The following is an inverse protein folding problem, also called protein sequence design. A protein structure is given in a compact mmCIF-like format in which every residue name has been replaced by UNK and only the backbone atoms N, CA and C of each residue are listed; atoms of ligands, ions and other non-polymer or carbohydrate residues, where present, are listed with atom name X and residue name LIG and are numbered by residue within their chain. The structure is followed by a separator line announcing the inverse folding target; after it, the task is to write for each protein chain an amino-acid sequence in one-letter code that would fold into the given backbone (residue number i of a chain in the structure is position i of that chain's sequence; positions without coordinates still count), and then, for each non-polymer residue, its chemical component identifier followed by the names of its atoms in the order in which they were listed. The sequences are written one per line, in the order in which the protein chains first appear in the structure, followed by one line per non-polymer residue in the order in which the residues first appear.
data_IF_980622897869
#
_entry.id   IF_980622897869
#
_cell.length_a   1.000
_cell.length_b   1.000
_cell.length_c   1.000
_cell.angle_alpha   90.00
_cell.angle_beta   90.00
_cell.angle_gamma   90.00
#
_symmetry.space_group_name_H-M   'P 1'
#
loop_
_entity.id
_entity.type
_entity.pdbx_description
1 polymer ?
#
# COMPACT_ATOMS: atom_id res chain seq x y z
N UNK A 1 -58.88 -83.58 -39.90
CA UNK A 1 -58.90 -83.40 -38.77
C UNK A 1 -58.45 -82.59 -37.82
N UNK A 2 -59.65 -82.16 -37.27
CA UNK A 2 -59.08 -81.69 -35.76
C UNK A 2 -58.03 -80.89 -35.21
N UNK A 3 -57.93 -79.92 -34.82
CA UNK A 3 -58.41 -79.28 -33.56
C UNK A 3 -58.24 -77.38 -33.45
N UNK A 4 -59.09 -76.89 -33.02
CA UNK A 4 -59.56 -75.70 -32.31
C UNK A 4 -58.76 -75.55 -31.44
N UNK A 5 -58.41 -74.50 -30.86
CA UNK A 5 -58.02 -73.90 -29.42
C UNK A 5 -58.27 -72.05 -29.27
N UNK A 6 -59.09 -71.60 -28.80
CA UNK A 6 -59.36 -70.06 -28.60
C UNK A 6 -58.39 -69.87 -27.31
N UNK A 7 -57.37 -69.37 -27.16
CA UNK A 7 -57.65 -68.10 -26.19
C UNK A 7 -56.94 -66.97 -25.77
N UNK A 8 -57.91 -65.92 -25.77
CA UNK A 8 -58.35 -64.85 -24.63
C UNK A 8 -56.87 -64.08 -24.26
N UNK A 9 -56.88 -62.50 -24.88
CA UNK A 9 -56.78 -61.63 -24.07
C UNK A 9 -55.87 -61.47 -22.50
N UNK A 10 -54.82 -60.47 -22.61
CA UNK A 10 -55.46 -59.75 -21.09
C UNK A 10 -54.22 -58.97 -21.37
N UNK A 11 -54.82 -57.65 -21.82
CA UNK A 11 -53.52 -56.04 -21.26
C UNK A 11 -53.39 -56.06 -20.10
N UNK A 12 -52.13 -55.96 -20.49
CA UNK A 12 -50.94 -55.44 -19.62
C UNK A 12 -50.74 -53.68 -19.89
N UNK A 13 -51.50 -52.87 -18.87
CA UNK A 13 -51.35 -51.22 -18.58
C UNK A 13 -49.81 -51.28 -18.03
N UNK A 14 -49.14 -50.93 -18.94
CA UNK A 14 -47.56 -50.32 -18.30
C UNK A 14 -47.76 -48.91 -17.59
N UNK A 15 -48.32 -48.76 -16.03
CA UNK A 15 -47.79 -47.35 -15.63
C UNK A 15 -46.67 -46.92 -15.48
N UNK A 16 -46.56 -45.80 -16.28
CA UNK A 16 -45.45 -45.35 -15.96
C UNK A 16 -45.67 -44.20 -14.63
N UNK A 17 -44.86 -44.49 -13.91
CA UNK A 17 -44.79 -44.01 -12.70
C UNK A 17 -44.03 -42.75 -12.64
N UNK A 18 -44.44 -41.64 -13.40
CA UNK A 18 -43.47 -40.58 -13.52
C UNK A 18 -43.68 -39.89 -11.47
N UNK A 19 -42.50 -40.49 -11.50
CA UNK A 19 -41.75 -39.74 -10.16
C UNK A 19 -40.97 -38.25 -10.11
N UNK A 20 -42.46 -37.62 -9.82
CA UNK A 20 -42.35 -35.97 -9.64
C UNK A 20 -41.41 -36.00 -8.34
N UNK A 21 -39.81 -35.68 -8.97
CA UNK A 21 -38.84 -35.06 -7.71
C UNK A 21 -39.21 -33.66 -7.24
N UNK A 22 -40.08 -34.03 -5.72
CA UNK A 22 -40.25 -32.42 -5.26
C UNK A 22 -38.82 -32.09 -4.55
N UNK A 23 -38.51 -30.97 -5.50
CA UNK A 23 -37.14 -30.79 -4.14
C UNK A 23 -37.75 -30.25 -3.07
N UNK A 24 -36.95 -30.90 -2.08
CA UNK A 24 -37.47 -30.79 -0.80
C UNK A 24 -36.53 -29.07 -0.26
N UNK A 25 -37.48 -28.66 0.29
CA UNK A 25 -37.45 -27.25 1.19
C UNK A 25 -36.28 -26.79 1.79
N UNK A 26 -35.59 -27.92 2.00
CA UNK A 26 -34.57 -27.95 2.78
C UNK A 26 -32.99 -27.95 1.92
N UNK A 27 -33.03 -27.94 0.44
CA UNK A 27 -31.70 -27.73 -0.63
C UNK A 27 -31.35 -26.44 -0.99
N UNK A 28 -32.99 -25.71 -1.00
CA UNK A 28 -33.00 -24.53 -1.12
C UNK A 28 -32.47 -23.43 -0.22
N UNK A 29 -33.27 -24.18 1.41
CA UNK A 29 -32.29 -23.40 1.89
C UNK A 29 -31.02 -23.37 2.23
N UNK A 30 -30.64 -24.61 2.40
CA UNK A 30 -29.07 -24.63 2.42
C UNK A 30 -28.36 -24.06 1.22
N UNK A 31 -28.66 -24.12 -0.05
CA UNK A 31 -28.01 -23.35 -1.00
C UNK A 31 -28.00 -21.59 -1.05
N UNK A 32 -29.01 -21.58 -0.08
CA UNK A 32 -29.11 -19.66 0.40
C UNK A 32 -28.14 -19.68 1.39
N UNK A 33 -27.99 -20.12 2.53
CA UNK A 33 -26.82 -20.58 3.26
C UNK A 33 -25.72 -20.28 2.78
N UNK A 34 -25.63 -20.92 2.04
CA UNK A 34 -23.84 -21.47 1.15
C UNK A 34 -23.81 -19.98 1.11
N UNK A 35 -24.47 -19.05 -0.43
CA UNK A 35 -24.67 -18.19 -0.90
C UNK A 35 -24.27 -16.59 -0.09
N UNK A 36 -24.85 -16.70 0.93
CA UNK A 36 -24.89 -15.43 2.20
C UNK A 36 -23.54 -15.77 2.84
N UNK A 37 -22.81 -16.93 3.06
CA UNK A 37 -21.83 -17.29 3.61
C UNK A 37 -20.47 -16.91 2.75
N UNK A 38 -20.18 -16.98 1.30
CA UNK A 38 -19.26 -17.16 0.67
C UNK A 38 -18.92 -15.73 0.73
N UNK A 39 -20.56 -14.79 0.49
CA UNK A 39 -20.15 -13.46 0.04
C UNK A 39 -20.00 -12.46 1.18
N UNK A 40 -19.98 -12.94 2.57
CA UNK A 40 -19.60 -12.45 3.86
C UNK A 40 -18.15 -12.63 4.05
N UNK A 41 -17.55 -13.78 3.53
CA UNK A 41 -16.14 -14.20 3.47
C UNK A 41 -15.16 -13.39 2.44
N UNK A 42 -16.02 -13.33 0.94
CA UNK A 42 -15.35 -12.22 0.63
C UNK A 42 -15.16 -11.03 0.68
N UNK A 43 -16.20 -10.20 1.57
CA UNK A 43 -16.14 -9.21 1.73
C UNK A 43 -15.39 -8.64 2.82
N UNK A 44 -14.51 -9.69 3.46
CA UNK A 44 -13.81 -9.68 4.75
C UNK A 44 -12.16 -9.61 4.21
N UNK A 45 -11.74 -9.70 3.00
CA UNK A 45 -10.41 -9.35 1.97
C UNK A 45 -10.27 -8.21 1.64
N UNK A 46 -11.18 -7.23 1.84
CA UNK A 46 -10.24 -5.86 1.52
C UNK A 46 -9.62 -5.96 2.24
N UNK A 47 -7.89 -6.76 2.10
CA UNK A 47 -6.42 -5.49 2.56
C UNK A 47 -6.61 -4.34 2.06
N UNK A 48 -6.75 -3.12 2.62
CA UNK A 48 -6.76 -1.56 2.16
C UNK A 48 -5.18 -1.48 1.88
N UNK A 49 -4.69 -1.94 0.85
CA UNK A 49 -3.33 -1.25 0.91
C UNK A 49 -3.09 -0.30 1.13
N UNK A 50 -2.70 0.32 1.94
CA UNK A 50 -2.14 1.65 2.34
C UNK A 50 -0.61 1.79 1.38
N UNK A 51 -1.16 2.63 0.33
CA UNK A 51 -0.03 2.86 -0.33
C UNK A 51 0.58 4.42 0.68
N UNK A 52 1.41 4.77 0.76
CA UNK A 52 2.22 6.07 1.31
C UNK A 52 1.37 7.29 0.82
N UNK A 53 0.77 8.01 1.65
CA UNK A 53 -0.57 8.24 1.81
C UNK A 53 -0.71 9.01 0.83
N UNK A 54 -2.31 8.24 -0.09
CA UNK A 54 -3.22 9.07 -0.45
C UNK A 54 -4.09 10.07 0.62
N UNK A 55 -2.76 11.07 0.92
CA UNK A 55 -3.70 12.30 0.99
C UNK A 55 -4.61 13.17 0.46
N UNK A 56 -5.47 13.30 0.90
CA UNK A 56 -6.84 14.04 0.12
C UNK A 56 -6.10 15.68 -0.12
N UNK A 57 -5.89 15.69 -1.57
CA UNK A 57 -5.35 16.97 -2.18
C UNK A 57 -5.52 18.17 -1.05
N UNK A 58 -6.18 18.27 0.20
CA UNK A 58 -7.23 19.28 0.87
C UNK A 58 -6.51 19.65 2.00
N UNK A 59 -5.29 19.18 2.18
CA UNK A 59 -4.29 18.95 3.87
C UNK A 59 -3.11 18.89 2.99
N UNK A 60 -2.25 19.82 4.16
CA UNK A 60 -0.47 19.69 3.64
C UNK A 60 -0.52 18.55 4.43
N UNK A 61 0.62 17.70 4.35
CA UNK A 61 1.71 16.92 4.95
C UNK A 61 1.98 18.11 6.87
N UNK A 62 2.15 17.24 7.44
CA UNK A 62 2.84 17.94 8.75
C UNK A 62 4.07 18.22 8.86
N UNK A 63 5.36 17.87 7.56
CA UNK A 63 6.23 17.62 8.01
C UNK A 63 6.57 17.38 6.16
N UNK A 64 7.79 18.16 5.66
CA UNK A 64 8.44 17.77 4.70
C UNK A 64 9.45 16.09 4.94
N UNK A 65 9.42 15.62 3.96
CA UNK A 65 10.87 14.29 4.29
C UNK A 65 11.72 14.42 3.40
N UNK A 66 12.66 13.99 3.68
CA UNK A 66 13.98 13.08 2.59
C UNK A 66 13.96 11.84 2.98
N UNK A 67 13.74 10.97 1.82
CA UNK A 67 13.98 9.60 1.82
C UNK A 67 15.33 9.07 1.02
N UNK A 68 16.19 8.43 1.96
CA UNK A 68 17.22 8.39 1.04
C UNK A 68 17.29 6.63 1.27
N UNK A 69 17.03 6.52 -0.19
CA UNK A 69 16.94 5.03 -1.24
C UNK A 69 18.74 4.44 -0.91
N UNK A 70 18.74 3.30 -0.57
CA UNK A 70 20.64 2.80 -0.82
C UNK A 70 20.13 0.89 -1.01
N UNK A 71 21.59 0.34 -1.94
CA UNK A 71 20.92 -1.20 -1.91
C UNK A 71 20.83 -2.03 -0.35
N UNK A 72 21.91 -1.74 0.50
CA UNK A 72 22.02 -1.82 1.43
C UNK A 72 22.92 -1.05 2.77
N UNK A 73 22.79 -1.18 4.36
CA UNK A 73 23.00 -0.46 5.06
C UNK A 73 24.82 -0.05 5.32
N UNK A 74 25.24 -0.13 4.12
CA UNK A 74 26.52 0.28 4.00
C UNK A 74 27.73 2.04 4.29
N UNK A 75 29.12 1.90 4.25
CA UNK A 75 29.37 3.31 4.66
C UNK A 75 28.94 4.85 4.06
N UNK A 76 28.37 4.46 2.93
CA UNK A 76 27.69 5.71 2.55
C UNK A 76 26.43 5.94 3.10
N UNK A 77 25.74 4.96 3.58
CA UNK A 77 24.38 5.03 4.25
C UNK A 77 24.62 6.06 5.74
N UNK A 78 25.91 5.49 6.04
CA UNK A 78 25.93 5.73 7.68
C UNK A 78 26.74 7.50 7.53
N UNK A 79 27.65 8.09 6.37
CA UNK A 79 28.16 8.95 6.19
C UNK A 79 26.79 9.74 5.95
N UNK A 80 25.57 9.74 5.63
CA UNK A 80 24.64 10.31 4.96
C UNK A 80 23.55 10.63 6.45
N UNK A 81 23.65 9.35 7.44
CA UNK A 81 23.30 9.66 8.93
C UNK A 81 23.60 10.46 9.71
N UNK A 82 25.21 9.94 9.83
CA UNK A 82 26.12 11.21 10.57
C UNK A 82 25.45 12.89 10.25
N UNK A 83 26.12 13.36 8.89
CA UNK A 83 25.15 14.19 8.32
C UNK A 83 23.99 14.87 8.48
N UNK A 84 23.28 14.48 8.60
CA UNK A 84 22.13 14.50 9.42
C UNK A 84 21.52 14.53 10.85
N UNK A 85 22.68 14.06 11.31
CA UNK A 85 23.00 14.18 13.65
C UNK A 85 23.56 15.54 12.70
N UNK A 86 24.25 16.04 12.24
CA UNK A 86 25.18 17.39 12.35
C UNK A 86 24.45 18.12 11.82
N UNK A 87 23.57 18.36 11.07
CA UNK A 87 22.29 19.05 10.73
C UNK A 87 20.91 19.22 11.05
N UNK A 88 20.88 18.60 12.37
CA UNK A 88 19.63 18.36 12.68
C UNK A 88 18.50 19.17 12.90
N UNK A 89 19.57 20.61 13.61
CA UNK A 89 18.89 22.01 14.31
C UNK A 89 18.02 22.38 13.03
N UNK A 90 18.82 22.38 11.72
CA UNK A 90 18.76 23.04 10.59
C UNK A 90 17.50 22.09 9.92
N UNK A 91 17.37 20.85 9.91
CA UNK A 91 16.13 20.17 9.59
C UNK A 91 14.88 19.88 10.67
N UNK A 92 15.22 20.28 11.62
CA UNK A 92 13.96 20.35 12.59
C UNK A 92 13.53 21.13 12.74
N UNK A 93 14.45 22.82 12.31
CA UNK A 93 13.08 24.31 12.17
C UNK A 93 12.47 23.86 10.94
N UNK A 94 13.25 23.06 9.72
CA UNK A 94 12.30 22.91 8.60
C UNK A 94 11.17 21.58 8.36
N UNK A 95 10.89 21.83 9.68
CA UNK A 95 9.91 20.24 10.13
C UNK A 95 10.08 18.99 8.99
N UNK A 96 11.71 18.75 8.64
CA UNK A 96 12.41 17.59 7.92
C UNK A 96 12.19 16.46 8.60
N UNK A 97 11.34 15.35 8.37
CA UNK A 97 11.47 13.83 8.53
C UNK A 97 12.44 13.18 7.59
N UNK A 98 13.23 12.91 8.37
CA UNK A 98 14.75 11.58 7.50
C UNK A 98 13.93 10.32 7.57
N UNK A 99 14.00 9.67 6.35
CA UNK A 99 13.87 8.03 6.36
C UNK A 99 14.88 7.51 5.10
N UNK A 100 15.48 6.09 5.79
CA UNK A 100 16.01 5.31 4.72
C UNK A 100 15.58 4.02 4.60
N UNK A 101 15.51 3.94 3.29
CA UNK A 101 14.85 2.40 2.91
C UNK A 101 15.77 1.64 2.07
N UNK A 102 16.29 0.50 2.49
CA UNK A 102 17.91 -0.25 1.89
C UNK A 102 16.59 -1.48 1.39
N UNK A 103 17.35 -1.65 0.36
CA UNK A 103 16.84 -3.35 -0.52
C UNK A 103 16.95 -4.18 0.58
N UNK A 104 17.52 -4.45 1.51
CA UNK A 104 18.13 -5.92 1.86
C UNK A 104 17.13 -5.52 3.85
N UNK A 105 16.67 -4.52 3.21
CA UNK A 105 15.20 -4.69 4.60
C UNK A 105 15.83 -3.46 5.43
N UNK A 106 16.77 -2.68 5.95
CA UNK A 106 17.32 -1.79 6.58
C UNK A 106 16.58 -0.41 6.86
N UNK A 107 15.84 0.07 7.75
CA UNK A 107 15.42 0.92 7.62
C UNK A 107 15.39 2.22 8.95
N UNK A 108 15.00 3.38 8.61
CA UNK A 108 15.39 4.39 9.93
C UNK A 108 14.32 5.23 9.18
N UNK A 109 13.40 5.36 10.76
CA UNK A 109 13.35 4.77 11.34
C UNK A 109 13.19 3.62 11.29
N UNK A 110 13.14 2.50 11.99
CA UNK A 110 12.85 0.79 11.88
C UNK A 110 11.50 0.48 12.17
N UNK A 111 10.18 1.54 12.49
CA UNK A 111 8.83 0.89 12.48
C UNK A 111 8.54 1.54 10.58
N UNK A 112 9.01 2.22 9.80
CA UNK A 112 8.77 2.18 8.54
C UNK A 112 8.80 0.64 7.94
N UNK A 113 9.12 -0.91 8.25
CA UNK A 113 8.81 -1.85 7.07
C UNK A 113 7.54 -2.15 7.95
N UNK A 114 7.17 -2.20 9.48
CA UNK A 114 5.65 -2.30 9.73
C UNK A 114 4.49 -1.59 8.80
N UNK A 115 5.00 -0.34 8.80
CA UNK A 115 3.95 0.95 8.42
C UNK A 115 3.53 1.11 6.81
N UNK A 116 4.67 0.85 5.84
CA UNK A 116 4.79 1.10 4.79
C UNK A 116 4.78 -0.54 3.67
N UNK A 117 4.55 -0.51 2.96
CA UNK A 117 5.06 -1.62 1.78
C UNK A 117 6.13 -0.81 1.18
N UNK A 118 7.47 -1.06 1.50
CA UNK A 118 8.72 -0.15 1.10
C UNK A 118 8.51 -0.61 -0.47
N UNK A 119 8.51 -1.89 -0.92
CA UNK A 119 9.02 -2.21 -2.32
C UNK A 119 7.86 -0.80 -2.86
N UNK A 120 6.87 -1.11 -2.70
CA UNK A 120 5.98 0.19 -3.30
C UNK A 120 6.05 1.63 -3.45
N UNK A 121 6.46 2.02 -2.22
CA UNK A 121 7.38 3.48 -1.77
C UNK A 121 8.39 3.40 -3.53
N UNK A 122 9.09 2.25 -3.42
CA UNK A 122 10.27 2.18 -4.04
C UNK A 122 10.25 2.01 -5.63
N UNK A 123 9.06 1.54 -5.90
CA UNK A 123 8.73 1.59 -7.57
C UNK A 123 7.77 3.07 -7.58
N UNK A 124 7.39 3.50 -6.62
CA UNK A 124 6.74 5.04 -6.54
C UNK A 124 7.53 6.11 -6.99
N UNK A 125 8.89 6.00 -6.55
CA UNK A 125 9.49 6.99 -7.06
C UNK A 125 10.68 6.88 -8.04
N UNK A 126 10.16 5.48 -8.46
CA UNK A 126 11.06 4.76 -9.47
C UNK A 126 12.30 4.44 -9.30
N UNK A 127 13.25 4.43 -8.31
CA UNK A 127 14.29 4.44 -7.80
C UNK A 127 14.96 2.91 -8.46
N UNK A 128 16.34 3.26 -9.16
CA UNK A 128 17.23 2.49 -9.73
C UNK A 128 17.65 1.46 -8.70
N UNK A 129 17.48 -0.14 -9.25
CA UNK A 129 18.38 -1.11 -7.89
C UNK A 129 19.47 -0.94 -8.13
N UNK A 130 20.42 -0.77 -6.56
CA UNK A 130 21.22 -1.10 -6.36
C UNK A 130 22.34 0.31 -6.21
N UNK A 131 21.24 1.37 -6.41
CA UNK A 131 21.62 3.30 -6.53
C UNK A 131 21.48 3.87 -4.99
N UNK A 132 22.29 4.88 -4.49
CA UNK A 132 22.17 5.83 -3.39
C UNK A 132 21.31 6.69 -4.43
N UNK A 133 19.96 7.09 -3.57
CA UNK A 133 19.12 7.94 -4.39
C UNK A 133 18.70 8.46 -3.10
N UNK A 134 18.51 10.20 -2.99
CA UNK A 134 17.72 10.69 -2.05
C UNK A 134 16.48 11.88 -2.94
N UNK A 135 15.72 11.81 -1.84
CA UNK A 135 13.93 12.78 -2.53
C UNK A 135 13.76 13.57 -1.77
N UNK A 136 13.86 14.80 -1.81
CA UNK A 136 12.78 15.92 -1.71
C UNK A 136 11.73 15.74 -1.55
N UNK A 137 10.78 16.21 -0.49
CA UNK A 137 9.29 15.86 -0.50
C UNK A 137 9.26 16.89 0.37
N UNK A 138 8.04 17.91 -0.42
CA UNK A 138 7.41 18.85 0.68
C UNK A 138 6.22 18.50 1.50
N UNK A 139 5.63 19.49 1.61
CA UNK A 139 4.31 19.51 2.71
C UNK A 139 3.38 19.29 1.94
N UNK A 140 2.82 19.52 0.29
CA UNK A 140 2.18 19.25 -0.65
C UNK A 140 2.42 17.86 -1.18
N UNK A 141 2.85 16.93 -0.50
CA UNK A 141 3.38 15.59 -0.89
C UNK A 141 4.01 15.54 -2.56
N UNK A 142 4.49 16.60 -2.59
CA UNK A 142 5.21 16.30 -3.95
C UNK A 142 6.99 16.65 -4.14
N UNK A 143 7.12 15.65 -4.65
CA UNK A 143 8.84 15.71 -5.24
C UNK A 143 9.47 17.56 -5.47
N UNK A 144 10.20 17.68 -4.69
CA UNK A 144 10.81 18.92 -4.79
C UNK A 144 12.44 18.84 -5.33
N UNK A 145 13.38 18.27 -5.06
CA UNK A 145 14.39 17.42 -5.31
C UNK A 145 15.04 16.41 -5.18
N UNK A 146 15.73 15.82 -6.28
CA UNK A 146 16.22 14.52 -6.18
C UNK A 146 17.56 14.28 -6.37
N UNK A 147 18.63 13.56 -5.64
CA UNK A 147 20.31 13.64 -6.06
C UNK A 147 20.82 12.40 -5.44
N UNK A 148 21.86 12.43 -6.23
CA UNK A 148 22.06 10.80 -5.81
C UNK A 148 24.33 11.22 -5.53
N UNK A 149 24.84 10.20 -4.41
CA UNK A 149 25.95 10.50 -4.10
C UNK A 149 25.76 11.61 -2.83
N UNK A 150 26.84 12.53 -2.43
CA UNK A 150 26.95 13.19 -1.26
C UNK A 150 25.94 14.09 -1.20
N UNK A 151 25.30 14.36 0.03
CA UNK A 151 24.42 15.72 0.08
C UNK A 151 24.82 17.11 0.40
N UNK A 152 24.59 17.45 -0.54
CA UNK A 152 24.46 18.91 -0.20
C UNK A 152 23.46 20.10 0.66
N UNK A 153 24.07 19.93 1.86
CA UNK A 153 22.56 20.41 2.94
C UNK A 153 22.21 22.12 2.77
N UNK A 154 23.19 22.42 2.18
CA UNK A 154 22.92 23.95 2.28
C UNK A 154 21.73 24.11 0.90
N UNK A 155 21.88 23.58 -0.24
CA UNK A 155 21.17 23.29 -1.16
C UNK A 155 20.19 22.73 -0.55
N UNK A 156 19.97 22.20 0.09
CA UNK A 156 18.54 21.61 0.59
C UNK A 156 17.88 22.32 1.46
N UNK A 157 18.37 22.81 2.19
CA UNK A 157 17.99 23.91 3.03
C UNK A 157 17.34 25.38 2.31
N UNK A 158 18.42 25.92 1.41
CA UNK A 158 17.94 26.77 0.61
C UNK A 158 16.70 26.37 -0.74
N UNK A 159 16.59 25.43 -0.94
CA UNK A 159 15.27 24.51 -1.60
C UNK A 159 14.34 24.41 -0.82
N UNK A 160 14.03 24.02 0.40
CA UNK A 160 13.09 24.30 1.25
C UNK A 160 12.79 25.55 1.84
N UNK A 161 13.52 26.67 2.05
CA UNK A 161 13.72 28.08 2.60
C UNK A 161 12.79 28.69 1.52
N UNK A 162 12.91 28.33 -0.13
CA UNK A 162 12.42 28.99 -1.27
C UNK A 162 10.51 28.58 -1.30
N UNK A 163 10.51 27.27 -0.60
CA UNK A 163 8.87 26.91 -0.83
C UNK A 163 8.31 27.95 -0.20
N UNK A 164 6.39 28.04 -0.65
CA UNK A 164 5.79 29.35 -0.18
C UNK A 164 5.56 28.60 1.12
N UNK A 165 5.12 28.15 1.83
CA UNK A 165 4.50 27.29 2.63
C UNK A 165 5.87 27.85 3.56
N UNK A 166 7.13 27.55 3.80
CA UNK A 166 8.24 27.75 4.28
C UNK A 166 8.24 28.75 4.72
N UNK A 167 8.05 29.99 3.35
CA UNK A 167 8.03 31.18 3.70
C UNK A 167 7.15 31.99 4.60
N UNK A 168 5.76 31.21 4.73
CA UNK A 168 5.13 31.84 5.79
C UNK A 168 5.60 31.26 7.19
N UNK A 169 6.18 29.95 7.30
CA UNK A 169 6.57 29.25 8.43
C UNK A 169 7.43 30.69 9.28
N UNK A 170 8.66 31.21 8.41
CA UNK A 170 9.93 31.83 8.67
C UNK A 170 9.15 33.09 8.87
N UNK A 171 7.83 33.54 8.46
CA UNK A 171 7.18 35.12 8.98
C UNK A 171 6.43 34.77 10.33
N UNK A 172 6.45 33.72 10.57
CA UNK A 172 5.51 33.29 12.02
C UNK A 172 6.43 33.17 13.38
N UNK A 173 7.76 32.60 13.00
CA UNK A 173 9.01 32.07 13.57
C UNK A 173 10.14 32.60 13.77
N UNK A 174 10.84 33.32 14.58
CA UNK A 174 12.29 33.24 14.72
C UNK A 174 13.22 31.83 14.66
N UNK A 175 14.17 32.03 14.01
CA UNK A 175 14.91 30.86 13.74
C UNK A 175 15.84 30.30 15.20
N UNK A 176 14.98 29.30 15.33
CA UNK A 176 16.28 28.32 16.63
C UNK A 176 17.42 28.04 16.37
N UNK A 177 17.93 28.22 15.12
CA UNK A 177 19.32 27.38 14.87
C UNK A 177 20.79 28.65 14.55
N UNK A 178 20.06 29.69 15.08
CA UNK A 178 20.93 30.85 15.29
C UNK A 178 22.44 30.65 15.89
N UNK A 179 22.89 30.32 15.56
CA UNK A 179 24.60 30.29 16.35
C UNK A 179 25.19 31.68 16.18
#
# INVERSE_FOLDING_TARGET
MLHRQKHKSHGSISNTARVALVPSSSWLTLLKLITVSTALILSLTTHSVFAYPAYSHSQPLPHRSVIYFAPEEDSVVKEFLNEVLINNCQLDERDVVIMVIAESGYTVPTWLEEEFNLEAVTSIYEIPKGSHTAVLIGKDGKEKHRWNGKTDWNLITNIIDEMPMRQQEMQRQNSRCSI
#
